data_IF_289328501804
#
_entry.id   IF_289328501804
#
_cell.length_a   1.000
_cell.length_b   1.000
_cell.length_c   1.000
_cell.angle_alpha   90.00
_cell.angle_beta   90.00
_cell.angle_gamma   90.00
#
_symmetry.space_group_name_H-M   'P 1'
#
loop_
_entity.id
_entity.type
_entity.pdbx_description
1 polymer ?
#
# COMPACT_ATOMS: atom_id res chain seq x y z
N UNK A 1 -0.34 -3.57 12.94
CA UNK A 1 0.81 -2.02 13.82
C UNK A 1 1.24 -1.38 13.00
N UNK A 2 1.56 -0.13 12.82
CA UNK A 2 2.13 0.46 11.58
C UNK A 2 3.34 0.62 11.13
N UNK A 3 3.92 0.04 10.49
CA UNK A 3 5.55 0.19 10.10
C UNK A 3 6.53 1.24 10.75
N UNK A 4 6.20 2.51 10.21
CA UNK A 4 6.76 3.59 10.60
C UNK A 4 5.97 3.93 11.60
N UNK A 5 4.53 4.24 12.22
CA UNK A 5 4.54 5.00 13.46
C UNK A 5 4.13 3.96 14.28
N UNK A 6 4.77 2.49 14.30
CA UNK A 6 4.95 1.47 15.49
C UNK A 6 5.17 2.29 17.17
N UNK A 7 5.95 3.96 16.85
CA UNK A 7 6.49 4.30 18.25
C UNK A 7 5.19 5.75 18.68
N UNK A 8 4.22 5.79 17.65
CA UNK A 8 3.65 6.55 18.30
C UNK A 8 2.21 6.36 18.47
N UNK A 9 1.69 5.81 18.30
CA UNK A 9 0.52 5.10 18.27
C UNK A 9 -0.83 5.88 17.50
N UNK A 10 -0.50 6.10 16.22
CA UNK A 10 -1.61 6.61 15.88
C UNK A 10 -3.32 6.12 15.68
N UNK A 11 -3.98 7.30 16.31
CA UNK A 11 -5.49 6.24 16.16
C UNK A 11 -6.16 7.42 15.25
N UNK A 12 -7.27 6.48 14.38
CA UNK A 12 -8.21 7.13 13.49
C UNK A 12 -9.22 6.55 13.90
N UNK A 13 -10.16 7.86 13.67
CA UNK A 13 -11.42 7.58 13.50
C UNK A 13 -12.49 6.24 13.38
N UNK A 14 -12.00 5.29 12.45
CA UNK A 14 -11.97 3.96 11.78
C UNK A 14 -13.16 4.47 10.59
N UNK A 15 -14.20 3.74 10.18
CA UNK A 15 -15.04 3.55 9.01
C UNK A 15 -15.99 4.48 9.81
N UNK A 16 -17.27 5.14 9.41
CA UNK A 16 -18.04 5.78 10.34
C UNK A 16 -19.40 5.06 10.38
N UNK A 17 -19.38 4.42 9.30
CA UNK A 17 -20.64 3.82 8.91
C UNK A 17 -20.91 2.42 9.33
N UNK A 18 -21.49 1.29 10.05
CA UNK A 18 -21.84 0.30 10.31
C UNK A 18 -22.48 -0.49 9.19
N UNK A 19 -22.31 -1.93 8.57
CA UNK A 19 -23.05 -2.51 7.75
C UNK A 19 -23.62 -4.03 8.92
N UNK A 20 -24.70 -4.44 8.65
CA UNK A 20 -25.03 -5.33 9.39
C UNK A 20 -24.32 -6.64 9.30
N UNK A 21 -23.99 -6.85 7.56
CA UNK A 21 -23.24 -7.97 7.02
C UNK A 21 -21.84 -7.85 6.68
N UNK A 22 -21.47 -7.03 6.59
CA UNK A 22 -20.14 -6.66 6.30
C UNK A 22 -19.21 -5.86 7.53
N UNK A 23 -17.81 -6.41 7.78
CA UNK A 23 -16.99 -5.47 8.50
C UNK A 23 -16.33 -4.30 7.46
N UNK A 24 -17.11 -3.23 8.45
CA UNK A 24 -16.66 -1.85 8.11
C UNK A 24 -15.15 -1.58 8.97
N UNK A 25 -14.18 -2.53 8.72
CA UNK A 25 -12.92 -2.08 9.35
C UNK A 25 -11.65 -2.02 7.95
N UNK A 26 -10.57 -1.09 8.51
CA UNK A 26 -9.42 -1.17 7.88
C UNK A 26 -8.43 -2.40 8.55
N UNK A 27 -8.01 -3.33 7.74
CA UNK A 27 -7.12 -4.56 8.26
C UNK A 27 -5.65 -4.35 8.39
N UNK A 28 -5.18 -3.65 7.44
CA UNK A 28 -4.04 -3.37 7.34
C UNK A 28 -3.40 -1.89 7.31
N UNK A 29 -2.33 -1.34 7.83
CA UNK A 29 -2.24 -0.30 7.96
C UNK A 29 -1.87 0.36 6.39
N UNK A 30 -1.43 1.97 6.02
CA UNK A 30 -1.21 2.45 5.04
C UNK A 30 -0.04 1.87 4.49
N UNK A 31 -0.14 1.70 3.13
CA UNK A 31 1.73 1.37 2.99
C UNK A 31 2.64 2.23 2.41
N UNK A 32 3.76 1.76 2.34
CA UNK A 32 4.68 2.58 2.32
C UNK A 32 4.74 3.16 0.71
N UNK A 33 5.56 4.46 0.71
CA UNK A 33 5.98 4.84 -0.72
C UNK A 33 6.24 3.64 -1.54
N UNK A 34 5.93 3.29 -2.60
CA UNK A 34 6.48 2.58 -3.42
C UNK A 34 6.28 0.76 -3.20
N UNK A 35 5.34 0.28 -2.18
CA UNK A 35 5.52 -0.97 -1.46
C UNK A 35 4.75 -1.68 -2.52
N UNK A 36 3.43 -1.62 -3.04
CA UNK A 36 3.18 -2.50 -4.01
C UNK A 36 3.91 -1.94 -5.81
N UNK A 37 4.93 -1.31 -6.39
CA UNK A 37 4.72 -1.18 -7.27
C UNK A 37 5.18 -2.52 -7.91
N UNK A 38 6.21 -3.58 -7.21
CA UNK A 38 6.14 -4.83 -8.37
C UNK A 38 5.03 -5.67 -8.47
N UNK A 39 4.28 -5.44 -7.51
CA UNK A 39 2.87 -6.43 -7.66
C UNK A 39 1.88 -5.90 -9.03
N UNK A 40 1.89 -4.35 -8.88
CA UNK A 40 0.98 -3.31 -9.61
C UNK A 40 2.01 -3.41 -11.16
N UNK A 41 2.92 -3.04 -11.35
CA UNK A 41 3.68 -2.80 -12.59
C UNK A 41 4.32 -4.10 -13.33
N UNK A 42 4.82 -5.01 -12.28
CA UNK A 42 5.41 -6.90 -12.88
C UNK A 42 3.86 -7.46 -13.07
N UNK A 43 3.39 -7.56 -11.80
CA UNK A 43 2.01 -8.23 -11.87
C UNK A 43 0.98 -8.28 -12.88
N UNK A 44 0.21 -6.83 -12.65
CA UNK A 44 -0.92 -6.82 -13.00
C UNK A 44 -0.51 -6.00 -14.23
N UNK A 45 0.57 -5.40 -14.71
CA UNK A 45 0.65 -4.53 -16.04
C UNK A 45 1.71 -5.29 -16.96
N UNK A 46 2.35 -5.85 -16.07
CA UNK A 46 3.03 -7.37 -16.82
C UNK A 46 4.67 -6.65 -17.49
N UNK A 47 4.88 -5.53 -16.64
CA UNK A 47 6.44 -4.94 -16.97
C UNK A 47 7.30 -6.06 -16.72
N UNK A 48 8.78 -5.78 -17.63
CA UNK A 48 9.77 -6.87 -17.25
C UNK A 48 10.67 -6.04 -15.85
N UNK A 49 11.20 -7.35 -15.24
CA UNK A 49 12.01 -6.88 -14.05
C UNK A 49 13.44 -5.81 -15.09
N UNK A 50 13.44 -5.97 -15.83
CA UNK A 50 14.64 -4.67 -16.86
C UNK A 50 14.04 -3.24 -16.78
N UNK A 51 13.35 -3.59 -17.40
CA UNK A 51 11.84 -2.10 -17.52
C UNK A 51 11.45 -1.16 -16.19
N UNK A 52 11.18 -2.11 -15.60
CA UNK A 52 11.25 -1.71 -13.67
C UNK A 52 12.62 -1.17 -12.94
N UNK A 53 13.41 -1.75 -13.86
CA UNK A 53 14.68 -0.62 -12.88
C UNK A 53 15.39 0.17 -13.56
N UNK A 54 14.83 0.46 -15.51
CA UNK A 54 15.16 1.44 -16.11
C UNK A 54 14.81 2.51 -15.16
N UNK A 55 12.67 2.59 -14.38
CA UNK A 55 11.93 3.10 -14.11
C UNK A 55 12.88 3.76 -12.98
N UNK A 56 13.64 2.87 -12.47
CA UNK A 56 13.66 3.13 -11.05
C UNK A 56 15.22 3.94 -11.17
N UNK A 57 15.60 3.66 -12.30
CA UNK A 57 16.91 4.85 -12.57
C UNK A 57 17.10 5.89 -12.78
N UNK A 58 15.81 5.96 -13.80
CA UNK A 58 15.23 7.72 -13.99
C UNK A 58 14.37 7.98 -13.47
N UNK A 59 14.21 7.92 -11.79
CA UNK A 59 13.71 8.14 -10.94
C UNK A 59 11.71 8.06 -10.89
N UNK A 60 11.56 7.60 -11.94
CA UNK A 60 9.82 7.90 -12.09
C UNK A 60 9.50 6.99 -11.49
N UNK A 61 9.96 5.56 -10.74
CA UNK A 61 8.99 4.44 -9.29
C UNK A 61 9.96 4.55 -8.71
#
# INVERSE_FOLDING_TARGET
KHPLSARTGVKTAGFPIRFSELPAEYPVPAPALGQHNEEVYGGLLGFSKEEMEEMKKEGVI
#
